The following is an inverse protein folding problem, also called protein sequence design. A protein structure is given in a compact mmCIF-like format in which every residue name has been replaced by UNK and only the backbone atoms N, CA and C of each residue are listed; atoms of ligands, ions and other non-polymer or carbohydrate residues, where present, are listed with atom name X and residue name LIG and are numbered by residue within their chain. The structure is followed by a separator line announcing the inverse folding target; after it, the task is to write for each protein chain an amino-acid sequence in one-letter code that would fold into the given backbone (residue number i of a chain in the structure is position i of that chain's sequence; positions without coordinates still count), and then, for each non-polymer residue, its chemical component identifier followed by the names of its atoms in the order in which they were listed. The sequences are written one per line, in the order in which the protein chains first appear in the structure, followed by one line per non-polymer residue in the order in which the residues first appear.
data_IF_945128108310
#
_entry.id   IF_945128108310
#
_cell.length_a   1.000
_cell.length_b   1.000
_cell.length_c   1.000
_cell.angle_alpha   90.00
_cell.angle_beta   90.00
_cell.angle_gamma   90.00
#
_symmetry.space_group_name_H-M   'P 1'
#
loop_
_entity.id
_entity.type
_entity.pdbx_description
1 polymer ?
#
# COMPACT_ATOMS: atom_id res chain seq x y z
N UNK A 1 -16.55 -12.24 -8.91
CA UNK A 1 -17.37 -11.80 -7.94
C UNK A 1 -17.64 -10.42 -8.48
N UNK A 2 -18.13 -9.22 -9.09
CA UNK A 2 -18.16 -7.79 -9.06
C UNK A 2 -17.50 -7.07 -8.25
N UNK A 3 -16.10 -6.39 -8.05
CA UNK A 3 -15.80 -5.65 -6.81
C UNK A 3 -16.25 -4.26 -7.01
N UNK A 4 -16.87 -3.58 -7.96
CA UNK A 4 -17.57 -2.58 -8.42
C UNK A 4 -16.13 -1.31 -8.69
N UNK A 5 -15.48 -1.65 -9.31
CA UNK A 5 -14.01 -0.88 -9.56
C UNK A 5 -14.28 -0.53 -11.01
N UNK A 6 -14.33 -0.62 -11.64
CA UNK A 6 -15.01 -0.26 -13.13
C UNK A 6 -15.08 1.42 -12.88
N UNK A 7 -13.92 1.92 -13.56
CA UNK A 7 -13.53 3.11 -13.83
C UNK A 7 -13.36 3.89 -12.85
N UNK A 8 -13.26 3.31 -11.95
CA UNK A 8 -12.89 4.07 -10.34
C UNK A 8 -11.21 4.38 -10.62
N UNK A 9 -10.44 5.74 -10.13
CA UNK A 9 -9.35 6.10 -10.73
C UNK A 9 -8.97 5.81 -8.36
N UNK A 10 -7.59 4.50 -9.01
CA UNK A 10 -7.00 3.93 -8.01
C UNK A 10 -5.61 4.48 -7.81
N UNK A 11 -5.13 5.68 -6.69
CA UNK A 11 -3.89 5.45 -6.62
C UNK A 11 -3.27 4.48 -5.97
N UNK A 12 -2.60 3.88 -6.38
CA UNK A 12 -1.68 3.00 -5.68
C UNK A 12 -0.12 3.09 -5.55
N UNK A 13 0.01 3.51 -4.54
CA UNK A 13 1.90 4.17 -4.05
C UNK A 13 2.80 3.05 -4.29
N UNK A 14 4.08 3.30 -4.90
CA UNK A 14 4.98 2.82 -5.15
C UNK A 14 4.44 1.26 -5.81
N UNK A 15 3.97 1.68 -7.08
CA UNK A 15 3.37 0.15 -7.87
C UNK A 15 4.15 -0.18 -8.99
N UNK A 16 5.45 -0.05 -9.33
CA UNK A 16 5.96 -0.17 -10.22
C UNK A 16 7.18 -1.63 -10.04
N UNK A 17 6.92 -2.49 -9.09
CA UNK A 17 7.30 -3.47 -8.94
C UNK A 17 6.48 -4.10 -7.46
N UNK A 18 6.62 -5.60 -7.41
CA UNK A 18 6.31 -6.21 -6.12
C UNK A 18 4.42 -6.40 -5.90
N UNK A 19 4.86 -6.21 -4.70
CA UNK A 19 3.33 -6.09 -4.21
C UNK A 19 2.26 -4.98 -4.91
N UNK A 20 2.98 -3.78 -5.21
CA UNK A 20 2.08 -2.75 -5.60
C UNK A 20 1.96 -2.62 -6.88
N UNK A 21 2.61 -3.65 -7.79
CA UNK A 21 2.51 -3.82 -9.56
C UNK A 21 1.64 -4.61 -9.22
N UNK A 22 1.29 -5.90 -8.45
CA UNK A 22 0.20 -6.70 -8.00
C UNK A 22 -0.48 -6.37 -7.79
N UNK A 23 -1.16 -4.92 -7.40
CA UNK A 23 -2.48 -4.36 -6.88
C UNK A 23 -2.59 -3.60 -8.26
N UNK A 24 -1.73 -3.24 -8.58
CA UNK A 24 -2.15 -2.09 -9.86
C UNK A 24 -2.82 -3.11 -11.10
N UNK A 25 -2.39 -3.94 -10.97
CA UNK A 25 -2.32 -5.09 -12.51
C UNK A 25 -3.73 -5.70 -12.19
N UNK A 26 -4.41 -6.04 -11.12
CA UNK A 26 -6.07 -6.60 -10.17
C UNK A 26 -6.27 -5.62 -10.68
N UNK A 27 -6.51 -4.60 -10.21
CA UNK A 27 -7.32 -3.33 -10.19
C UNK A 27 -7.86 -2.73 -11.36
N UNK A 28 -6.71 -2.82 -12.67
CA UNK A 28 -6.64 -3.11 -14.09
C UNK A 28 -7.67 -3.78 -14.79
N UNK A 29 -7.68 -5.09 -14.03
CA UNK A 29 -8.29 -6.55 -14.57
C UNK A 29 -9.79 -6.38 -14.23
N UNK A 30 -10.25 -5.57 -13.15
CA UNK A 30 -11.42 -5.57 -12.52
C UNK A 30 -11.94 -3.73 -13.13
N UNK A 31 -11.49 -3.40 -14.44
CA UNK A 31 -11.50 -2.62 -14.94
C UNK A 31 -11.36 -0.95 -14.22
N UNK A 32 -10.79 -1.19 -13.39
CA UNK A 32 -10.32 0.24 -12.57
C UNK A 32 -9.28 0.90 -13.47
N UNK A 33 -9.14 1.80 -12.91
CA UNK A 33 -8.49 2.75 -13.30
C UNK A 33 -6.67 2.61 -12.45
N UNK A 34 -5.65 2.27 -12.49
CA UNK A 34 -5.03 2.56 -11.52
C UNK A 34 -3.75 3.57 -11.52
N UNK A 35 -3.81 4.20 -10.94
CA UNK A 35 -2.52 5.32 -10.99
C UNK A 35 -1.24 4.54 -11.01
N UNK A 36 -0.33 4.94 -11.14
CA UNK A 36 1.06 3.81 -11.10
C UNK A 36 2.04 4.90 -10.79
N UNK A 37 2.75 4.63 -9.37
CA UNK A 37 4.02 5.72 -8.93
C UNK A 37 4.92 4.43 -8.53
N UNK A 38 6.25 5.72 -9.02
CA UNK A 38 7.35 5.08 -8.62
C UNK A 38 8.65 6.02 -8.83
N UNK A 39 9.45 5.82 -8.16
CA UNK A 39 11.20 6.74 -8.24
C UNK A 39 11.60 7.50 -9.53
N UNK A 40 11.90 6.10 -10.35
CA UNK A 40 12.08 6.32 -11.51
C UNK A 40 11.32 6.36 -12.72
N UNK A 41 11.38 7.21 -13.88
CA UNK A 41 10.44 7.60 -15.03
C UNK A 41 10.62 6.43 -15.87
N UNK A 42 11.34 5.91 -16.13
CA UNK A 42 11.81 4.57 -16.71
C UNK A 42 11.08 3.62 -16.21
N UNK A 43 10.64 3.41 -15.06
CA UNK A 43 9.81 2.21 -14.56
C UNK A 43 8.63 2.50 -14.64
N UNK A 44 8.36 3.96 -13.87
CA UNK A 44 7.27 4.20 -13.80
C UNK A 44 6.18 4.12 -15.24
N UNK A 45 6.81 4.69 -16.52
CA UNK A 45 6.57 4.37 -17.72
C UNK A 45 6.28 3.16 -18.44
N UNK A 46 7.47 2.45 -18.18
CA UNK A 46 7.52 0.82 -18.44
C UNK A 46 6.09 0.23 -18.31
N UNK A 47 6.00 0.39 -16.66
CA UNK A 47 4.66 -0.12 -16.21
C UNK A 47 3.01 0.22 -16.53
N UNK A 48 3.21 1.48 -16.93
CA UNK A 48 1.97 2.25 -16.73
C UNK A 48 1.39 1.54 -18.49
N UNK A 49 2.50 1.86 -19.19
CA UNK A 49 2.56 0.80 -20.96
C UNK A 49 2.05 -0.51 -20.58
N UNK A 50 2.51 -1.33 -19.80
CA UNK A 50 2.33 -2.29 -20.14
C UNK A 50 0.57 -3.04 -19.81
N UNK A 51 0.12 -1.85 -18.56
CA UNK A 51 -1.22 -2.11 -18.16
C UNK A 51 -2.12 -1.37 -19.74
N UNK A 52 -1.75 -0.30 -20.04
CA UNK A 52 -2.50 0.27 -21.14
C UNK A 52 -2.88 -0.71 -22.10
N UNK A 53 -1.45 -1.48 -22.43
CA UNK A 53 -1.45 -2.59 -23.83
C UNK A 53 -2.09 -3.87 -23.26
N UNK A 54 -1.89 -4.26 -22.17
CA UNK A 54 -2.78 -5.64 -21.34
C UNK A 54 -3.75 -5.74 -21.54
N UNK A 55 -4.63 -4.69 -21.11
CA UNK A 55 -5.75 -3.98 -20.63
C UNK A 55 -6.86 -3.62 -21.35
N UNK A 56 -6.28 -2.73 -22.04
CA UNK A 56 -6.79 -1.59 -23.42
C UNK A 56 -6.99 -0.57 -23.25
N UNK A 57 -6.84 0.52 -21.91
CA UNK A 57 -7.42 1.58 -21.43
C UNK A 57 -6.14 2.45 -20.96
N UNK A 58 -6.45 3.36 -22.12
CA UNK A 58 -5.59 4.67 -22.34
C UNK A 58 -5.48 5.90 -20.71
N UNK A 59 -6.58 5.69 -20.19
CA UNK A 59 -6.45 6.47 -19.12
C UNK A 59 -5.85 6.20 -17.99
N UNK A 60 -5.07 4.95 -17.76
CA UNK A 60 -4.00 4.06 -16.78
C UNK A 60 -3.06 5.22 -16.57
N UNK A 61 -2.74 5.69 -15.65
CA UNK A 61 -1.86 6.96 -15.78
C UNK A 61 -0.04 6.09 -14.94
N UNK A 62 0.42 7.13 -14.95
CA UNK A 62 1.87 6.83 -14.48
C UNK A 62 2.44 8.11 -14.01
N UNK A 63 2.76 8.60 -12.71
CA UNK A 63 3.83 9.45 -12.79
C UNK A 63 5.22 9.53 -11.58
N UNK A 64 6.21 9.97 -11.80
CA UNK A 64 7.85 9.76 -11.16
C UNK A 64 7.34 10.76 -9.92
N UNK A 65 7.57 9.67 -8.89
CA UNK A 65 6.93 10.14 -7.59
C UNK A 65 7.82 10.22 -6.25
N UNK A 66 8.82 10.80 -5.95
CA UNK A 66 9.49 9.87 -4.68
C UNK A 66 8.82 11.00 -3.46
N UNK A 67 8.40 9.49 -2.33
CA UNK A 67 7.51 9.85 -1.44
C UNK A 67 8.42 9.89 0.18
N UNK A 68 10.01 10.33 -0.20
CA UNK A 68 10.59 10.57 0.94
C UNK A 68 10.71 12.43 0.89
N UNK A 69 10.41 12.95 -0.39
CA UNK A 69 9.87 14.31 -0.30
C UNK A 69 8.36 14.62 0.45
N UNK A 70 8.00 15.38 1.09
CA UNK A 70 7.02 15.74 1.55
C UNK A 70 5.77 16.58 0.13
N UNK A 71 6.53 17.69 -0.47
CA UNK A 71 6.04 17.98 -1.39
C UNK A 71 5.51 17.24 -2.32
N UNK A 72 6.21 16.16 -2.74
CA UNK A 72 5.08 14.69 -3.75
C UNK A 72 3.72 14.77 -3.33
N UNK A 73 3.18 14.99 -2.08
CA UNK A 73 1.78 14.70 -1.59
C UNK A 73 1.21 15.76 -2.40
N UNK A 74 1.09 16.63 -2.26
CA UNK A 74 0.61 18.01 -3.02
C UNK A 74 0.72 17.46 -4.49
N UNK A 75 1.80 17.07 -4.90
CA UNK A 75 1.85 17.17 -6.46
C UNK A 75 1.07 15.90 -7.29
N UNK A 76 1.44 14.68 -6.59
CA UNK A 76 0.39 13.66 -6.95
C UNK A 76 -1.31 13.88 -6.66
N UNK A 77 -1.66 14.70 -6.14
CA UNK A 77 -2.68 14.85 -6.13
C UNK A 77 -3.79 16.20 -7.40
N UNK A 78 -2.84 17.18 -7.05
CA UNK A 78 -3.03 18.37 -8.75
C UNK A 78 -3.04 17.27 -9.93
N UNK A 79 -1.96 16.57 -10.22
CA UNK A 79 -1.72 15.77 -11.35
C UNK A 79 -3.01 14.92 -11.65
N UNK A 80 -3.36 13.99 -10.40
CA UNK A 80 -4.41 13.43 -11.07
C UNK A 80 -5.60 13.62 -10.97
N UNK A 81 -5.95 15.20 -10.54
CA UNK A 81 -7.47 16.18 -10.55
C UNK A 81 -6.96 16.43 -11.88
N UNK A 82 -5.88 16.73 -12.33
CA UNK A 82 -6.02 17.77 -13.86
C UNK A 82 -6.11 16.61 -14.96
N UNK A 83 -5.78 15.03 -14.51
CA UNK A 83 -5.65 14.54 -15.83
C UNK A 83 -6.84 13.23 -15.65
N UNK A 84 -7.45 12.94 -14.48
CA UNK A 84 -8.57 11.98 -14.37
C UNK A 84 -9.51 12.33 -13.26
N UNK A 85 -9.49 13.69 -13.00
CA UNK A 85 -10.70 14.19 -11.97
C UNK A 85 -10.20 14.04 -10.57
N UNK A 86 -11.03 12.97 -9.96
CA UNK A 86 -10.63 12.73 -8.15
C UNK A 86 -10.26 11.27 -8.37
N UNK A 87 -9.48 10.70 -7.26
CA UNK A 87 -9.04 9.80 -6.68
C UNK A 87 -10.52 9.25 -6.10
N UNK A 88 -10.43 8.00 -6.26
CA UNK A 88 -11.62 7.47 -5.76
C UNK A 88 -11.43 5.76 -4.54
N UNK A 89 -10.18 5.79 -4.47
CA UNK A 89 -9.32 5.09 -3.86
C UNK A 89 -8.25 4.72 -3.55
N UNK A 90 -7.35 4.83 -2.45
CA UNK A 90 -6.56 5.07 -2.18
C UNK A 90 -5.57 4.10 -1.41
N UNK A 91 -4.15 4.03 -1.78
CA UNK A 91 -3.63 2.49 -1.54
C UNK A 91 -2.63 2.68 -0.71
N UNK A 92 -1.94 2.87 -0.02
CA UNK A 92 -0.69 3.52 0.99
C UNK A 92 0.13 1.92 0.50
N UNK A 93 1.18 1.65 -0.24
CA UNK A 93 1.87 0.72 -0.73
C UNK A 93 2.97 0.96 -0.36
N UNK A 94 3.66 2.13 -0.85
CA UNK A 94 4.86 2.31 -0.95
C UNK A 94 5.26 2.65 0.79
N UNK A 95 6.69 2.06 0.56
CA UNK A 95 7.81 1.75 2.07
C UNK A 95 8.54 1.36 1.86
N UNK A 96 9.59 1.63 2.50
CA UNK A 96 10.80 1.24 2.80
C UNK A 96 11.27 0.40 4.16
N UNK A 97 12.04 -0.58 3.88
CA UNK A 97 12.54 -2.01 4.75
C UNK A 97 13.97 -2.18 5.06
N UNK A 98 14.91 -0.86 5.68
CA UNK A 98 15.96 -1.28 6.14
C UNK A 98 16.22 -1.90 6.84
N UNK A 99 17.77 -2.32 6.69
CA UNK A 99 18.39 -3.22 8.20
C UNK A 99 19.09 -2.44 9.09
N UNK A 100 18.71 -2.12 10.34
CA UNK A 100 19.98 -1.49 11.31
C UNK A 100 18.89 -1.98 12.59
N UNK A 101 19.94 -2.96 13.38
CA UNK A 101 19.61 -3.02 14.80
C UNK A 101 20.22 -1.80 15.82
N UNK A 102 19.13 -1.48 16.66
CA UNK A 102 18.76 -0.53 17.56
C UNK A 102 20.05 -0.07 18.21
N UNK A 103 21.41 -0.45 18.54
CA UNK A 103 22.51 0.16 19.18
C UNK A 103 23.18 0.21 17.78
N UNK A 104 23.32 0.06 16.72
CA UNK A 104 23.94 1.04 15.61
C UNK A 104 22.77 1.77 14.69
N UNK A 105 21.73 1.58 14.85
CA UNK A 105 20.94 2.48 13.77
C UNK A 105 20.99 4.20 14.24
N UNK A 106 21.46 4.55 13.44
CA UNK A 106 21.36 5.86 12.81
C UNK A 106 20.07 7.10 13.64
N UNK A 107 20.12 7.57 14.06
CA UNK A 107 18.24 9.09 13.84
C UNK A 107 18.04 8.71 12.43
N UNK A 108 19.03 9.49 11.41
CA UNK A 108 18.66 9.75 10.42
C UNK A 108 17.86 8.56 9.59
N UNK A 109 18.51 6.80 9.61
CA UNK A 109 17.74 5.97 9.10
C UNK A 109 16.10 6.05 9.89
N UNK A 110 16.03 6.26 11.07
CA UNK A 110 14.80 6.06 11.88
C UNK A 110 14.14 7.12 11.77
N UNK A 111 14.20 8.38 11.57
CA UNK A 111 13.72 9.34 10.78
C UNK A 111 12.70 8.87 9.18
N UNK A 112 14.10 8.62 8.42
CA UNK A 112 13.57 8.51 6.89
C UNK A 112 12.77 7.26 7.09
N UNK A 113 12.72 6.20 7.74
CA UNK A 113 12.03 5.09 8.12
C UNK A 113 10.43 5.48 8.30
N UNK A 114 10.54 6.49 9.66
CA UNK A 114 9.07 6.79 9.89
C UNK A 114 8.65 8.00 8.68
N UNK A 115 9.12 8.73 8.61
CA UNK A 115 8.90 9.92 7.41
C UNK A 115 8.05 9.14 5.57
N UNK A 116 8.82 8.09 5.39
CA UNK A 116 7.95 7.23 4.01
C UNK A 116 7.12 6.03 4.82
N UNK A 117 7.29 5.76 5.83
CA UNK A 117 6.83 4.55 6.10
C UNK A 117 5.04 5.00 6.99
N UNK A 118 5.10 5.96 7.51
CA UNK A 118 4.22 7.03 8.51
C UNK A 118 3.86 8.13 8.23
N UNK A 119 4.48 9.36 8.15
CA UNK A 119 4.06 10.37 8.08
C UNK A 119 3.53 10.31 6.18
N UNK A 120 4.17 9.99 5.74
CA UNK A 120 3.36 10.30 4.09
C UNK A 120 2.04 9.63 3.53
N UNK A 121 2.01 8.26 4.10
CA UNK A 121 0.75 7.55 4.40
C UNK A 121 -0.01 8.41 4.92
N UNK A 122 -0.04 9.35 6.17
CA UNK A 122 -0.84 10.06 6.85
C UNK A 122 -0.98 11.63 5.97
N UNK A 123 -0.02 12.02 5.34
CA UNK A 123 -0.61 13.45 4.63
C UNK A 123 -1.69 12.75 3.44
N UNK A 124 -1.21 11.63 2.29
CA UNK A 124 -1.87 11.43 1.83
C UNK A 124 -3.45 11.24 2.23
N UNK A 125 -3.14 10.35 3.14
CA UNK A 125 -5.08 9.79 3.65
C UNK A 125 -5.29 11.51 3.81
N UNK A 126 -4.79 12.33 4.43
CA UNK A 126 -5.02 13.49 4.79
C UNK A 126 -5.98 14.58 3.75
N UNK A 127 -5.15 14.36 2.64
CA UNK A 127 -5.45 14.92 1.75
C UNK A 127 -6.34 14.53 1.11
N UNK A 128 -6.55 13.14 0.60
CA UNK A 128 -7.72 12.35 0.14
C UNK A 128 -9.25 12.35 1.28
N UNK A 129 -8.90 12.53 2.37
CA UNK A 129 -10.11 13.07 3.11
C UNK A 129 -10.58 14.23 3.03
N UNK A 130 -10.36 15.32 2.86
CA UNK A 130 -10.27 16.46 2.68
C UNK A 130 -11.03 17.34 1.39
N UNK A 131 -10.37 16.35 0.30
CA UNK A 131 -11.32 16.27 -0.88
C UNK A 131 -12.41 15.61 -1.00
N UNK A 132 -12.60 14.86 -0.29
CA UNK A 132 -13.81 13.54 -0.37
C UNK A 132 -14.48 14.43 0.24
N UNK A 133 -14.34 14.77 1.79
CA UNK A 133 -15.35 15.67 2.20
C UNK A 133 -16.29 16.88 1.81
N UNK A 134 -14.79 17.51 1.34
CA UNK A 134 -15.37 18.99 0.55
C UNK A 134 -16.29 18.46 -1.01
N UNK A 135 -16.05 17.43 -1.76
CA UNK A 135 -16.73 16.56 -2.35
C UNK A 135 -18.05 16.00 -2.25
N UNK A 136 -18.31 16.13 -0.94
CA UNK A 136 -19.31 15.10 -0.42
C UNK A 136 -19.58 13.44 -1.21
N UNK A 137 -18.57 13.08 -1.31
CA UNK A 137 -17.55 11.89 -2.11
C UNK A 137 -17.98 11.16 -1.06
N UNK A 138 -17.73 9.53 -1.48
CA UNK A 138 -17.33 8.56 -0.30
C UNK A 138 -15.73 8.00 -1.15
N UNK A 139 -15.51 7.18 -0.40
CA UNK A 139 -14.11 7.27 -0.85
C UNK A 139 -13.40 5.92 0.11
N UNK A 140 -12.09 5.03 -0.06
CA UNK A 140 -11.86 3.95 -0.04
C UNK A 140 -10.04 4.22 0.99
N UNK A 141 -9.77 3.98 2.03
CA UNK A 141 -8.45 3.91 2.04
C UNK A 141 -7.88 2.40 2.80
N UNK A 142 -6.71 2.08 1.74
CA UNK A 142 -6.33 0.84 2.07
C UNK A 142 -4.79 1.57 2.65
N UNK A 143 -3.95 0.59 4.01
CA UNK A 143 -3.15 1.05 4.11
C UNK A 143 -2.04 0.07 4.21
N UNK A 144 -1.13 -0.71 3.18
CA UNK A 144 -0.22 -1.73 3.67
C UNK A 144 0.75 -1.59 5.02
N UNK A 145 0.16 -2.23 5.88
CA UNK A 145 0.80 -2.38 7.05
C UNK A 145 1.76 -3.54 7.03
N UNK A 146 2.28 -4.62 7.74
CA UNK A 146 3.15 -5.50 8.46
C UNK A 146 2.90 -6.33 9.39
N UNK A 147 2.90 -7.64 9.23
CA UNK A 147 2.81 -8.13 10.61
C UNK A 147 3.62 -7.93 11.69
N UNK A 148 5.06 -7.17 11.38
CA UNK A 148 5.64 -6.80 12.13
C UNK A 148 5.25 -5.30 13.20
N UNK A 149 4.08 -4.59 12.57
CA UNK A 149 3.40 -3.87 13.61
C UNK A 149 2.77 -4.90 14.62
N UNK A 150 2.60 -5.73 14.69
CA UNK A 150 2.14 -6.57 15.85
C UNK A 150 2.82 -7.22 17.10
N UNK A 151 3.80 -7.77 15.99
CA UNK A 151 4.73 -8.66 17.33
C UNK A 151 5.95 -8.07 17.10
N UNK A 152 6.99 -6.66 16.38
CA UNK A 152 7.75 -6.33 16.59
C UNK A 152 9.12 -6.98 15.62
N UNK A 153 10.38 -6.97 15.12
CA UNK A 153 11.25 -7.57 14.16
C UNK A 153 12.40 -8.05 15.37
N UNK A 154 12.91 -9.13 14.89
CA UNK A 154 14.07 -9.47 15.41
C UNK A 154 15.30 -9.68 14.24
N UNK A 155 15.12 -8.65 13.35
CA UNK A 155 16.34 -8.71 12.36
C UNK A 155 16.92 -7.89 12.26
N UNK A 156 16.99 -6.78 13.13
CA UNK A 156 17.44 -4.99 13.03
C UNK A 156 16.25 -4.49 12.09
N UNK A 157 14.95 -4.38 12.29
CA UNK A 157 13.92 -3.74 11.67
C UNK A 157 13.02 -2.66 12.66
N UNK A 158 13.71 -2.62 13.94
CA UNK A 158 12.90 -2.15 14.44
C UNK A 158 12.02 -0.57 13.92
N UNK A 159 12.66 0.38 13.69
CA UNK A 159 12.15 1.67 13.10
C UNK A 159 10.82 1.08 12.04
N UNK A 160 11.36 0.12 11.77
CA UNK A 160 10.10 -0.41 10.46
C UNK A 160 8.73 -0.98 11.20
N UNK A 161 9.09 -1.74 12.13
CA UNK A 161 7.71 -2.52 13.30
C UNK A 161 7.32 -1.54 13.76
N UNK A 162 7.81 0.16 14.18
CA UNK A 162 7.39 0.76 14.78
C UNK A 162 6.36 1.98 13.84
N UNK A 163 6.98 2.05 12.51
CA UNK A 163 6.02 2.59 11.77
C UNK A 163 5.04 2.36 11.08
N UNK A 164 5.21 0.91 11.01
CA UNK A 164 3.94 0.36 10.92
C UNK A 164 2.86 0.09 11.96
N UNK A 165 3.34 -0.21 13.10
CA UNK A 165 2.47 -0.38 14.56
C UNK A 165 2.04 1.25 14.42
N UNK A 166 2.85 2.26 14.51
CA UNK A 166 1.83 3.46 14.21
C UNK A 166 1.11 3.97 12.95
N UNK A 167 1.23 3.43 11.88
CA UNK A 167 0.53 3.35 10.71
C UNK A 167 -1.16 2.42 10.98
N UNK A 168 -1.12 1.33 12.35
CA UNK A 168 -2.06 0.45 12.21
C UNK A 168 -3.08 1.87 13.12
N UNK A 169 -2.45 2.13 14.52
CA UNK A 169 -3.31 2.82 15.06
C UNK A 169 -3.92 4.10 14.40
N UNK A 170 -3.01 4.74 13.61
CA UNK A 170 -3.35 5.72 12.81
C UNK A 170 -4.39 5.29 12.29
N UNK A 171 -4.71 4.23 11.13
CA UNK A 171 -5.62 3.81 10.37
C UNK A 171 -6.60 3.82 11.03
N UNK A 172 -6.73 3.07 12.43
CA UNK A 172 -8.27 2.59 13.14
C UNK A 172 -8.41 4.19 13.97
N UNK A 173 -7.86 5.34 14.41
CA UNK A 173 -8.27 6.13 14.86
C UNK A 173 -8.69 7.13 13.67
N UNK A 174 -8.14 7.19 12.37
CA UNK A 174 -8.99 7.85 11.43
C UNK A 174 -10.23 7.08 10.83
N UNK A 175 -10.67 5.59 10.48
CA UNK A 175 -11.63 4.82 10.51
C UNK A 175 -12.54 5.74 11.24
N UNK A 176 -12.57 5.73 12.41
CA UNK A 176 -13.49 6.16 13.54
C UNK A 176 -14.09 7.40 13.36
N UNK A 177 -13.24 8.79 12.91
CA UNK A 177 -13.46 9.79 12.00
C UNK A 177 -13.93 10.22 10.87
N UNK A 178 -13.63 8.75 9.79
CA UNK A 178 -14.16 9.62 8.49
C UNK A 178 -15.51 8.38 8.24
N UNK A 179 -15.87 7.64 8.92
CA UNK A 179 -16.58 6.73 8.40
C UNK A 179 -18.30 7.12 8.66
N UNK A 180 -17.98 8.25 8.86
CA UNK A 180 -19.67 9.15 8.98
C UNK A 180 -19.85 9.70 7.63
N UNK A 181 -18.29 10.15 7.09
CA UNK A 181 -18.39 10.82 5.88
C UNK A 181 -19.07 9.44 4.68
N UNK A 182 -18.73 8.64 5.19
CA UNK A 182 -18.91 7.31 3.68
C UNK A 182 -17.81 6.99 3.86
N UNK A 183 -16.23 7.38 3.89
CA UNK A 183 -14.47 7.23 3.74
C UNK A 183 -14.84 5.52 4.74
N UNK A 184 -14.01 4.42 3.89
CA UNK A 184 -13.53 3.27 5.12
C UNK A 184 -12.43 3.57 4.75
N UNK A 185 -11.84 2.82 5.96
CA UNK A 185 -10.28 2.71 5.99
C UNK A 185 -9.72 1.94 6.57
N UNK A 186 -9.09 1.14 5.85
CA UNK A 186 -8.48 -0.90 6.39
C UNK A 186 -7.44 -0.84 6.20
N UNK A 187 -6.58 -1.71 5.99
CA UNK A 187 -5.71 -2.21 6.08
C UNK A 187 -5.32 -3.99 5.79
N UNK A 188 -4.33 -4.17 5.41
CA UNK A 188 -3.37 -5.50 4.92
C UNK A 188 -2.07 -5.65 5.70
N UNK A 189 -1.89 -6.42 6.60
CA UNK A 189 -0.94 -6.63 7.00
C UNK A 189 -0.12 -8.48 6.51
N UNK A 190 0.44 -7.94 5.55
CA UNK A 190 1.60 -9.19 4.83
C UNK A 190 2.33 -9.74 5.71
N UNK A 191 2.60 -11.06 5.91
CA UNK A 191 3.59 -11.71 5.93
C UNK A 191 5.05 -11.06 4.99
N UNK A 192 5.77 -12.94 4.63
CA UNK A 192 6.84 -12.59 4.11
C UNK A 192 6.24 -12.91 2.70
N UNK A 193 6.44 -11.87 1.58
CA UNK A 193 5.70 -11.90 0.50
C UNK A 193 7.13 -12.00 -1.07
N UNK A 194 7.22 -12.82 -1.78
CA UNK A 194 7.91 -13.02 -2.17
C UNK A 194 8.14 -11.67 -3.24
N UNK A 195 9.17 -10.56 -3.42
CA UNK A 195 8.98 -9.23 -3.79
C UNK A 195 10.83 -8.79 -3.43
N UNK A 196 10.67 -7.63 -4.67
CA UNK A 196 12.33 -7.21 -4.54
C UNK A 196 12.86 -6.60 -2.78
N UNK A 197 11.54 -6.51 -2.56
CA UNK A 197 12.31 -6.50 -1.25
C UNK A 197 12.72 -6.94 -0.13
N UNK A 198 12.04 -8.17 -1.01
CA UNK A 198 12.44 -9.28 0.82
C UNK A 198 13.51 -10.28 -0.01
N UNK A 199 14.22 -10.10 -1.24
CA UNK A 199 14.52 -11.15 -2.40
C UNK A 199 15.75 -11.43 -1.67
N UNK A 200 16.54 -10.61 -1.39
CA UNK A 200 17.64 -10.76 -0.44
C UNK A 200 17.70 -11.80 1.04
N UNK A 201 16.59 -11.29 1.25
CA UNK A 201 16.31 -11.74 2.45
C UNK A 201 16.13 -13.40 2.66
N UNK A 202 15.35 -13.64 1.30
CA UNK A 202 14.99 -14.70 0.70
C UNK A 202 16.04 -15.71 0.23
N UNK A 203 16.82 -15.03 -0.58
CA UNK A 203 18.07 -15.76 -0.51
C UNK A 203 19.34 -16.34 0.56
N UNK A 204 19.20 -15.26 1.69
CA UNK A 204 20.50 -15.77 2.79
C UNK A 204 19.64 -16.66 3.47
N UNK A 205 18.40 -17.36 3.71
CA UNK A 205 17.57 -17.88 4.46
C UNK A 205 16.78 -18.97 3.37
N UNK A 206 17.09 -19.75 2.76
CA UNK A 206 16.27 -20.20 1.50
C UNK A 206 15.31 -21.14 2.19
N UNK A 207 15.63 -21.72 3.73
CA UNK A 207 14.66 -22.55 4.30
C UNK A 207 13.10 -21.51 5.18
N UNK A 208 13.70 -20.28 4.63
CA UNK A 208 12.80 -19.04 5.69
C UNK A 208 11.40 -19.72 6.13
N UNK A 209 10.75 -20.23 5.26
CA UNK A 209 9.28 -20.93 5.19
C UNK A 209 9.41 -22.38 6.68
N UNK A 210 10.05 -23.11 6.30
CA UNK A 210 10.45 -24.33 7.20
C UNK A 210 10.12 -23.85 8.81
N UNK A 211 8.42 -24.26 8.98
CA UNK A 211 7.93 -24.47 10.24
C UNK A 211 8.13 -22.72 10.47
N UNK A 212 8.13 -21.26 10.04
CA UNK A 212 7.80 -20.25 10.54
C UNK A 212 6.47 -20.00 9.80
N UNK A 213 6.09 -20.44 8.87
CA UNK A 213 5.10 -20.01 8.03
C UNK A 213 3.91 -21.47 8.06
N UNK A 214 3.06 -21.44 8.96
CA UNK A 214 2.27 -22.49 9.12
C UNK A 214 1.63 -22.85 7.81
N UNK A 215 1.39 -22.02 6.50
CA UNK A 215 0.62 -22.82 5.27
C UNK A 215 2.01 -23.45 4.55
N UNK A 216 3.41 -22.90 5.36
CA UNK A 216 4.46 -24.25 4.00
C UNK A 216 5.12 -23.22 3.19
N UNK A 217 4.54 -22.27 3.58
CA UNK A 217 4.94 -20.93 2.06
C UNK A 217 5.57 -19.79 1.98
N UNK A 218 6.31 -18.80 1.42
CA UNK A 218 6.46 -17.62 1.20
C UNK A 218 4.91 -17.17 0.06
N UNK A 219 4.57 -15.94 0.41
CA UNK A 219 3.59 -15.67 -0.45
C UNK A 219 3.72 -14.85 -1.68
N UNK A 220 3.05 -15.42 -2.95
CA UNK A 220 3.31 -14.43 -4.11
C UNK A 220 2.81 -13.25 -4.32
N UNK A 221 2.58 -12.20 -4.45
CA UNK A 221 2.38 -10.67 -4.37
C UNK A 221 1.03 -10.54 -4.94
N UNK A 222 0.49 -11.58 -5.84
CA UNK A 222 -1.01 -12.02 -6.32
C UNK A 222 -1.68 -12.28 -4.99
N UNK A 223 -1.04 -13.00 -4.25
CA UNK A 223 -2.01 -13.64 -3.17
C UNK A 223 -2.63 -12.33 -2.33
N UNK A 224 -1.54 -11.62 -2.13
CA UNK A 224 -1.75 -10.41 -1.11
C UNK A 224 -2.81 -9.21 -1.46
N UNK A 225 -2.21 -8.80 -2.94
CA UNK A 225 -3.12 -8.16 -3.94
C UNK A 225 -4.74 -8.38 -3.80
N UNK A 226 -5.28 -9.38 -3.73
CA UNK A 226 -6.47 -10.00 -3.46
C UNK A 226 -6.93 -9.34 -2.48
N UNK A 227 -6.08 -9.55 -0.77
CA UNK A 227 -6.86 -9.05 0.07
C UNK A 227 -7.34 -7.29 0.13
N UNK A 228 -6.06 -7.07 -0.73
CA UNK A 228 -6.06 -5.02 -0.97
C UNK A 228 -7.02 -4.72 -1.47
N UNK A 229 -7.51 -5.02 -2.61
CA UNK A 229 -8.11 -4.77 -3.88
C UNK A 229 -10.02 -5.16 -3.13
N UNK A 230 -9.80 -6.47 -2.84
CA UNK A 230 -11.43 -6.99 -1.85
C UNK A 230 -11.34 -5.62 -0.52
N UNK A 231 -10.42 -5.17 -0.34
CA UNK A 231 -11.26 -4.04 0.99
C UNK A 231 -11.24 -2.70 0.03
N UNK A 232 -10.52 -2.76 -1.13
CA UNK A 232 -10.63 -0.96 -2.19
C UNK A 232 -12.61 -1.73 -2.57
N UNK A 233 -12.75 -2.67 -2.73
CA UNK A 233 -14.27 -3.34 -3.07
C UNK A 233 -15.38 -2.81 -2.99
N UNK A 234 -16.39 -2.29 -3.64
CA UNK A 234 -17.72 -2.06 -2.98
C UNK A 234 -18.34 -3.49 -1.83
N UNK A 235 -17.41 -4.67 -2.32
CA UNK A 235 -17.76 -5.75 -1.34
C UNK A 235 -17.13 -5.90 -0.03
N UNK A 236 -16.36 -4.69 0.05
CA UNK A 236 -15.80 -4.41 1.74
C UNK A 236 -16.44 -3.21 1.93
N UNK A 237 -18.13 -2.81 1.74
CA UNK A 237 -18.55 -1.58 2.39
C UNK A 237 -19.14 -1.71 3.80
N UNK A 238 -19.00 -2.59 4.20
CA UNK A 238 -19.20 -2.82 6.04
C UNK A 238 -17.96 -3.22 6.73
N UNK A 239 -16.70 -2.87 5.92
CA UNK A 239 -15.93 -3.20 6.68
C UNK A 239 -14.93 -1.89 6.71
N UNK A 240 -14.71 -1.34 8.05
CA UNK A 240 -13.45 -0.11 8.36
C UNK A 240 -13.06 -0.26 9.76
N UNK A 241 -11.75 0.25 9.82
CA UNK A 241 -11.21 0.20 10.96
C UNK A 241 -10.20 -1.49 10.99
N UNK A 242 -10.74 -1.91 10.13
CA UNK A 242 -10.10 -3.82 10.35
C UNK A 242 -8.70 -4.02 9.89
N UNK A 243 -7.82 -5.16 9.82
CA UNK A 243 -6.73 -5.52 9.24
C UNK A 243 -7.24 -7.07 8.95
N UNK A 244 -6.50 -7.24 7.11
CA UNK A 244 -6.34 -8.36 7.11
C UNK A 244 -5.09 -8.84 7.38
N UNK A 245 -4.79 -9.63 8.35
CA UNK A 245 -4.01 -10.64 8.20
C UNK A 245 -3.18 -11.54 7.07
N UNK A 246 -2.35 -11.23 5.90
CA UNK A 246 -2.43 -12.44 5.18
C UNK A 246 -0.75 -12.64 4.79
N UNK A 247 -1.04 -13.60 6.43
CA UNK A 247 0.64 -14.04 6.89
C UNK A 247 1.02 -15.78 6.66
N UNK A 248 -0.02 -16.00 6.08
CA UNK A 248 0.25 -18.04 6.15
C UNK A 248 0.20 -18.43 7.78
N UNK A 249 -0.49 -17.16 8.61
CA UNK A 249 -0.73 -18.22 9.58
C UNK A 249 0.68 -17.78 10.90
N UNK A 250 1.36 -16.59 10.03
CA UNK A 250 2.32 -16.51 11.08
C UNK A 250 1.88 -15.26 12.29
N UNK A 251 1.09 -14.91 12.22
CA UNK A 251 -0.07 -14.08 12.64
C UNK A 251 -1.36 -14.77 12.69
N UNK A 252 -1.73 -14.69 14.49
CA UNK A 252 -2.95 -15.31 14.63
C UNK A 252 -3.93 -14.59 15.44
N UNK A 253 -4.80 -13.59 15.47
CA UNK A 253 -5.24 -12.73 16.70
C UNK A 253 -6.99 -12.99 16.08
#
# INVERSE_FOLDING_TARGET
MDYGLKDKVVLVTGSTKGLGKAIAELIAQEEGIPVVTGRREKEVHEIMMELREKYQDERIQGYCVDFSELSSVDFIFDVIKKDLGSIDVLINNAGIWPTAYVVDMKPEDFERTIRVNLEVPYLLCQKFVQEKIAAQQKGKIVNIVSQAAFHGSTTGHAHYAASKAGLVSFSISLAREVTKYGINVNMVAPGMVRTPMTEEALKAKPDYDNGRIPIGRVAEPEEVAQAAVFLASKCADYYTGITFDATGGMLMR
#
